data_IF_080209433128
#
_entry.id   IF_080209433128
#
_cell.length_a   1.000
_cell.length_b   1.000
_cell.length_c   1.000
_cell.angle_alpha   90.00
_cell.angle_beta   90.00
_cell.angle_gamma   90.00
#
_symmetry.space_group_name_H-M   'P 1'
#
loop_
_entity.id
_entity.type
_entity.pdbx_description
1 polymer ?
#
# COMPACT_ATOMS: atom_id res chain seq x y z
N UNK A 1 -21.55 14.48 -50.42
CA UNK A 1 -21.42 13.16 -48.86
C UNK A 1 -19.81 12.55 -48.75
N UNK A 2 -18.88 12.61 -50.32
CA UNK A 2 -17.67 11.87 -49.67
C UNK A 2 -16.95 12.48 -48.60
N UNK A 3 -16.58 13.49 -48.37
CA UNK A 3 -15.97 14.42 -47.87
C UNK A 3 -16.19 14.31 -46.52
N UNK A 4 -17.43 14.21 -46.30
CA UNK A 4 -18.21 14.47 -44.89
C UNK A 4 -17.78 12.66 -44.47
N UNK A 5 -17.99 11.84 -45.59
CA UNK A 5 -17.75 10.23 -45.11
C UNK A 5 -16.50 9.81 -45.04
N UNK A 6 -15.37 10.74 -45.47
CA UNK A 6 -13.97 10.33 -45.26
C UNK A 6 -13.73 10.94 -43.64
N UNK A 7 -13.99 11.67 -43.44
CA UNK A 7 -13.67 12.82 -42.04
C UNK A 7 -14.23 11.48 -40.58
N UNK A 8 -15.62 10.38 -41.11
CA UNK A 8 -15.76 10.21 -39.90
C UNK A 8 -14.95 8.54 -39.98
N UNK A 9 -14.99 8.26 -41.62
CA UNK A 9 -14.32 7.25 -41.18
C UNK A 9 -12.60 7.10 -40.99
N UNK A 10 -11.87 8.31 -40.48
CA UNK A 10 -10.84 9.02 -39.99
C UNK A 10 -10.93 8.81 -38.91
N UNK A 11 -12.30 9.30 -38.29
CA UNK A 11 -12.22 9.76 -36.62
C UNK A 11 -12.52 8.50 -36.39
N UNK A 12 -13.23 7.37 -36.97
CA UNK A 12 -13.99 6.36 -36.35
C UNK A 12 -12.35 5.21 -35.88
N UNK A 13 -11.71 4.87 -37.04
CA UNK A 13 -10.55 4.77 -37.04
C UNK A 13 -9.19 4.94 -36.06
N UNK A 14 -9.25 6.17 -35.66
CA UNK A 14 -8.25 6.89 -34.79
C UNK A 14 -8.67 6.77 -33.37
N UNK A 15 -10.18 6.59 -33.20
CA UNK A 15 -10.92 6.21 -32.13
C UNK A 15 -10.63 4.83 -32.10
N UNK A 16 -10.84 4.05 -32.69
CA UNK A 16 -10.73 2.64 -32.47
C UNK A 16 -9.08 2.36 -32.24
N UNK A 17 -7.92 2.66 -32.69
CA UNK A 17 -6.58 2.33 -32.40
C UNK A 17 -6.52 3.06 -31.26
N UNK A 18 -6.91 4.25 -30.62
CA UNK A 18 -6.74 4.72 -29.11
C UNK A 18 -7.12 3.54 -28.01
N UNK A 19 -8.22 3.42 -28.73
CA UNK A 19 -8.95 2.04 -27.63
C UNK A 19 -8.67 0.26 -27.30
N UNK A 20 -7.65 0.16 -28.32
CA UNK A 20 -7.37 -1.17 -28.73
C UNK A 20 -5.88 -1.05 -28.27
N UNK A 21 -5.04 -0.07 -28.27
CA UNK A 21 -4.04 0.05 -28.13
C UNK A 21 -3.13 -0.99 -27.34
N UNK A 22 -3.69 -1.04 -26.20
CA UNK A 22 -3.61 -1.57 -24.80
C UNK A 22 -4.51 -1.75 -23.87
N UNK A 23 -4.34 -2.84 -23.32
CA UNK A 23 -5.38 -3.96 -22.39
C UNK A 23 -6.16 -2.25 -20.96
N UNK A 24 -4.63 -1.15 -21.02
CA UNK A 24 -4.51 -0.35 -20.22
C UNK A 24 -5.46 0.86 -20.97
N UNK A 25 -6.38 1.81 -20.81
CA UNK A 25 -7.28 2.42 -21.30
C UNK A 25 -6.63 3.59 -21.38
N UNK A 26 -5.93 4.23 -22.54
CA UNK A 26 -5.20 5.40 -22.47
C UNK A 26 -5.80 6.46 -23.41
N UNK A 27 -5.72 7.79 -23.51
CA UNK A 27 -6.30 8.64 -24.59
C UNK A 27 -7.65 9.55 -23.77
N UNK A 28 -7.69 9.36 -22.89
CA UNK A 28 -9.22 9.99 -21.83
C UNK A 28 -8.62 11.31 -22.23
N UNK A 29 -7.65 12.35 -22.13
CA UNK A 29 -7.88 13.53 -22.37
C UNK A 29 -7.35 13.93 -23.41
N UNK A 30 -7.75 15.37 -23.72
CA UNK A 30 -6.94 15.83 -25.12
C UNK A 30 -5.59 15.38 -25.61
N UNK A 31 -4.83 16.08 -23.79
CA UNK A 31 -3.57 16.05 -24.03
C UNK A 31 -2.85 14.87 -24.23
N UNK A 32 -3.65 13.85 -23.57
CA UNK A 32 -2.89 12.54 -23.83
C UNK A 32 -3.19 12.31 -25.34
N UNK A 33 -4.27 12.13 -25.87
CA UNK A 33 -4.50 11.97 -27.42
C UNK A 33 -3.51 12.98 -28.33
N UNK A 34 -3.50 13.96 -28.26
CA UNK A 34 -2.19 14.97 -28.67
C UNK A 34 -0.80 14.25 -28.79
N UNK A 35 -0.31 13.25 -27.12
CA UNK A 35 0.62 12.57 -27.25
C UNK A 35 0.85 11.50 -28.29
N UNK A 36 -0.30 10.97 -27.67
CA UNK A 36 -0.16 9.30 -28.45
C UNK A 36 -0.05 9.66 -29.81
N UNK A 37 -0.78 10.49 -30.81
CA UNK A 37 -0.84 10.76 -32.13
C UNK A 37 0.82 11.43 -32.30
N UNK A 38 1.53 12.09 -31.44
CA UNK A 38 2.80 12.80 -31.77
C UNK A 38 3.79 12.78 -30.90
N UNK A 39 3.65 12.31 -29.99
CA UNK A 39 5.14 12.00 -29.03
C UNK A 39 6.35 11.25 -30.06
N UNK A 40 5.66 10.24 -31.01
CA UNK A 40 6.87 9.75 -31.53
C UNK A 40 7.45 10.23 -32.65
N UNK A 41 6.85 11.30 -33.56
CA UNK A 41 7.14 12.13 -34.64
C UNK A 41 8.08 12.99 -33.72
N UNK A 42 7.47 13.57 -32.72
CA UNK A 42 8.88 14.95 -32.28
C UNK A 42 9.94 14.20 -30.89
N UNK A 43 9.45 13.24 -30.68
CA UNK A 43 10.82 12.05 -30.45
C UNK A 43 11.79 11.92 -31.24
N UNK A 44 11.66 11.44 -32.87
CA UNK A 44 12.12 11.12 -33.45
C UNK A 44 12.61 12.88 -34.39
N UNK A 45 12.08 13.96 -34.12
CA UNK A 45 13.02 15.21 -34.52
C UNK A 45 14.35 15.58 -33.79
N UNK A 46 13.89 15.31 -32.44
CA UNK A 46 14.90 15.75 -31.37
C UNK A 46 15.92 14.62 -31.20
N UNK A 47 16.09 13.88 -31.71
CA UNK A 47 16.74 12.33 -31.66
C UNK A 47 16.68 11.50 -30.59
N UNK A 48 15.29 12.00 -30.11
CA UNK A 48 15.30 11.24 -28.72
C UNK A 48 14.77 9.72 -28.48
N UNK A 49 15.23 9.01 -29.86
CA UNK A 49 14.52 7.92 -29.67
C UNK A 49 15.52 6.43 -29.26
N UNK A 50 16.29 6.91 -27.89
CA UNK A 50 16.30 5.27 -26.93
C UNK A 50 15.35 5.60 -26.74
N UNK A 51 15.52 3.73 -25.82
CA UNK A 51 14.76 2.84 -25.32
C UNK A 51 14.89 2.77 -23.65
N UNK A 52 14.15 4.32 -23.14
CA UNK A 52 14.09 4.75 -21.98
C UNK A 52 13.41 5.65 -21.56
N UNK A 53 13.29 6.42 -20.57
CA UNK A 53 13.26 7.56 -19.69
C UNK A 53 13.54 8.51 -20.31
N UNK A 54 12.97 9.75 -20.99
CA UNK A 54 13.10 10.32 -21.68
C UNK A 54 14.07 12.02 -20.24
N UNK A 55 15.36 12.19 -20.91
CA UNK A 55 16.14 13.64 -19.80
C UNK A 55 14.78 14.90 -19.70
N UNK A 56 15.71 15.33 -18.38
CA UNK A 56 14.78 16.36 -18.07
C UNK A 56 14.27 17.83 -19.59
N UNK A 57 15.74 17.67 -20.26
CA UNK A 57 15.57 18.35 -20.99
C UNK A 57 14.67 18.45 -22.12
N UNK A 58 14.40 16.99 -22.53
CA UNK A 58 13.76 16.64 -23.86
C UNK A 58 12.24 16.63 -23.27
N UNK A 59 12.25 15.84 -21.95
CA UNK A 59 10.61 16.29 -21.49
C UNK A 59 10.01 18.00 -21.60
N UNK A 60 10.82 18.96 -20.97
CA UNK A 60 10.61 20.15 -21.12
C UNK A 60 10.21 21.00 -22.86
N UNK A 61 11.31 19.97 -23.71
CA UNK A 61 11.09 20.39 -24.98
C UNK A 61 9.51 20.58 -25.56
N UNK A 62 9.12 18.76 -25.30
CA UNK A 62 8.07 18.36 -25.46
C UNK A 62 7.07 18.88 -25.18
N UNK A 63 7.19 19.13 -23.61
CA UNK A 63 6.20 19.80 -23.39
C UNK A 63 5.52 21.16 -24.28
N UNK A 64 6.67 21.77 -24.26
CA UNK A 64 6.35 22.92 -24.48
C UNK A 64 5.85 23.54 -26.18
N UNK A 65 6.65 21.98 -27.27
CA UNK A 65 6.02 21.88 -28.68
C UNK A 65 4.70 21.31 -28.45
N UNK A 66 4.22 20.74 -27.75
CA UNK A 66 2.88 20.08 -27.45
C UNK A 66 1.44 20.63 -26.45
N UNK A 67 2.36 21.50 -25.92
CA UNK A 67 1.37 22.33 -24.83
C UNK A 67 0.75 21.34 -24.12
N UNK A 68 1.49 20.91 -23.33
CA UNK A 68 1.02 19.32 -22.67
C UNK A 68 1.91 19.50 -21.41
N UNK A 69 1.15 18.69 -20.00
CA UNK A 69 2.25 18.99 -18.81
C UNK A 69 3.76 17.82 -19.06
N UNK A 70 4.61 18.52 -18.36
CA UNK A 70 6.08 17.73 -18.50
C UNK A 70 5.28 16.05 -17.80
N UNK A 71 4.57 15.99 -16.57
CA UNK A 71 3.87 15.25 -15.87
C UNK A 71 3.37 13.95 -16.91
N UNK A 72 2.50 14.52 -17.97
CA UNK A 72 1.79 13.78 -18.98
C UNK A 72 1.95 13.61 -20.10
N UNK A 73 3.85 13.78 -20.36
CA UNK A 73 4.94 13.80 -21.17
C UNK A 73 5.84 12.63 -20.76
N UNK A 74 6.01 12.54 -19.35
CA UNK A 74 7.12 11.21 -18.38
C UNK A 74 5.61 9.97 -18.61
N UNK A 75 4.60 10.45 -18.13
CA UNK A 75 3.32 9.26 -18.37
C UNK A 75 3.27 9.00 -19.28
N UNK A 76 3.35 9.47 -20.42
CA UNK A 76 2.84 9.22 -21.41
C UNK A 76 3.83 8.46 -22.13
N UNK A 77 4.94 9.26 -22.39
CA UNK A 77 6.30 8.17 -22.99
C UNK A 77 5.99 6.75 -21.98
N UNK A 78 6.69 6.43 -20.43
CA UNK A 78 6.36 5.51 -20.33
C UNK A 78 5.18 4.50 -20.82
N UNK A 79 4.10 5.00 -20.80
CA UNK A 79 3.05 4.35 -21.09
C UNK A 79 2.78 3.41 -22.64
N UNK A 80 3.98 4.18 -23.39
CA UNK A 80 4.02 4.19 -24.94
C UNK A 80 5.73 3.32 -25.46
N UNK A 81 6.24 3.17 -23.85
CA UNK A 81 7.72 2.49 -24.25
C UNK A 81 7.60 1.11 -24.38
N UNK A 82 6.65 0.48 -24.17
CA UNK A 82 6.29 -1.14 -24.39
C UNK A 82 4.93 -1.40 -24.51
N UNK A 83 4.28 -2.36 -25.79
CA UNK A 83 3.36 -3.27 -25.54
C UNK A 83 3.15 -4.13 -24.58
N UNK A 84 1.83 -4.22 -24.15
CA UNK A 84 1.79 -5.41 -23.50
C UNK A 84 2.17 -6.59 -23.46
N UNK A 85 2.56 -6.80 -22.62
CA UNK A 85 3.24 -8.61 -22.86
C UNK A 85 2.50 -9.56 -21.86
N UNK A 86 2.35 -10.76 -22.82
CA UNK A 86 1.67 -11.38 -22.03
C UNK A 86 2.56 -12.35 -20.80
N UNK A 87 2.06 -12.59 -19.80
CA UNK A 87 1.95 -13.41 -18.58
C UNK A 87 3.04 -14.86 -18.63
N UNK A 88 1.83 -15.68 -19.65
CA UNK A 88 2.33 -16.68 -20.56
C UNK A 88 3.22 -17.05 -21.62
N UNK A 89 4.10 -15.67 -22.15
CA UNK A 89 5.09 -15.99 -22.93
C UNK A 89 6.37 -16.41 -21.82
N UNK A 90 6.59 -17.49 -22.91
CA UNK A 90 8.26 -18.38 -22.54
C UNK A 90 9.10 -16.90 -22.40
N UNK A 91 10.16 -17.38 -21.50
CA UNK A 91 11.31 -16.09 -21.11
C UNK A 91 12.60 -16.56 -21.94
N UNK A 92 12.70 -18.00 -22.68
CA UNK A 92 13.59 -18.02 -23.53
C UNK A 92 13.04 -19.20 -24.71
N UNK A 93 13.18 -19.10 -25.73
CA UNK A 93 13.10 -19.30 -26.78
C UNK A 93 12.74 -21.40 -26.74
N UNK A 94 13.60 -21.96 -25.96
CA UNK A 94 13.44 -23.59 -25.50
C UNK A 94 12.74 -24.06 -24.31
N UNK A 95 11.72 -24.53 -24.69
CA UNK A 95 10.54 -25.09 -23.93
C UNK A 95 10.16 -25.49 -22.75
N UNK A 96 11.84 -25.45 -22.33
CA UNK A 96 12.38 -25.95 -20.93
C UNK A 96 12.14 -24.24 -19.90
N UNK A 97 12.52 -23.37 -20.45
CA UNK A 97 12.52 -22.03 -19.86
C UNK A 97 10.64 -21.61 -18.92
N UNK A 98 10.48 -21.34 -17.85
CA UNK A 98 9.28 -21.50 -17.55
C UNK A 98 8.96 -20.08 -18.02
N UNK A 99 7.29 -19.73 -17.89
CA UNK A 99 6.97 -18.29 -18.13
C UNK A 99 6.93 -16.73 -17.70
N UNK A 100 7.00 -16.31 -17.89
CA UNK A 100 6.81 -14.87 -16.94
C UNK A 100 6.23 -14.73 -15.69
N UNK A 101 4.79 -15.48 -15.46
CA UNK A 101 4.48 -15.61 -14.74
C UNK A 101 4.91 -16.57 -13.35
N UNK A 102 5.56 -17.64 -13.58
CA UNK A 102 6.18 -18.13 -13.06
C UNK A 102 7.42 -17.47 -12.04
N UNK A 103 7.69 -16.39 -12.23
CA UNK A 103 8.96 -16.17 -11.53
C UNK A 103 8.33 -14.20 -10.79
N UNK A 104 6.82 -14.28 -10.86
CA UNK A 104 5.91 -12.91 -10.06
C UNK A 104 6.40 -13.69 -8.55
N UNK A 105 6.90 -12.80 -7.78
CA UNK A 105 7.22 -13.07 -6.44
C UNK A 105 6.12 -12.14 -6.15
N UNK A 106 5.01 -13.03 -4.76
CA UNK A 106 3.99 -12.80 -4.15
C UNK A 106 4.73 -11.86 -2.92
N UNK A 107 4.45 -10.74 -2.70
CA UNK A 107 5.26 -9.67 -1.65
C UNK A 107 4.22 -10.17 -0.21
N UNK A 108 3.02 -10.89 -0.30
CA UNK A 108 2.19 -11.02 0.96
C UNK A 108 2.77 -12.39 1.88
N UNK A 109 2.89 -12.04 2.73
CA UNK A 109 3.05 -12.96 4.45
C UNK A 109 3.23 -14.37 3.93
N UNK A 110 3.83 -15.43 4.09
CA UNK A 110 3.37 -16.56 3.57
C UNK A 110 2.20 -16.99 4.86
N UNK A 111 2.19 -18.53 4.58
CA UNK A 111 1.61 -19.15 5.73
C UNK A 111 2.12 -19.14 6.76
N UNK A 112 2.90 -19.45 7.27
CA UNK A 112 4.02 -19.45 7.98
C UNK A 112 4.24 -18.54 9.39
N UNK A 113 4.28 -17.31 8.12
CA UNK A 113 4.76 -15.81 9.14
C UNK A 113 3.11 -15.42 9.29
N UNK A 114 2.03 -15.90 8.57
CA UNK A 114 0.72 -15.52 9.11
C UNK A 114 0.42 -16.38 10.62
N UNK A 115 0.33 -17.58 10.11
CA UNK A 115 0.25 -18.40 11.53
C UNK A 115 0.74 -17.86 12.41
N UNK A 116 2.44 -17.71 13.03
CA UNK A 116 2.91 -17.30 13.61
C UNK A 116 2.57 -15.66 14.32
N UNK A 117 2.19 -15.25 13.50
CA UNK A 117 1.46 -13.84 13.95
C UNK A 117 0.09 -13.56 15.22
N UNK A 118 -1.00 -14.66 14.16
CA UNK A 118 -1.44 -14.81 14.94
C UNK A 118 -1.69 -15.74 16.16
N UNK A 119 -1.14 -16.61 16.14
CA UNK A 119 -1.29 -17.40 17.46
C UNK A 119 0.14 -16.08 18.51
N UNK A 120 0.94 -15.94 17.89
CA UNK A 120 1.56 -14.59 19.10
C UNK A 120 0.31 -13.70 19.46
N UNK A 121 -0.26 -13.28 19.06
CA UNK A 121 -1.34 -12.16 18.85
C UNK A 121 -2.09 -12.83 19.44
N UNK A 122 -3.03 -13.82 19.82
CA UNK A 122 -3.94 -14.46 20.63
C UNK A 122 -3.09 -14.80 21.80
N UNK A 123 -1.57 -15.38 22.15
CA UNK A 123 -1.04 -15.21 23.19
C UNK A 123 -0.85 -14.40 23.82
N UNK A 124 -0.67 -12.95 23.40
CA UNK A 124 -0.18 -11.81 24.07
C UNK A 124 -1.44 -11.47 24.58
N UNK A 125 -3.25 -11.61 23.68
CA UNK A 125 -4.42 -11.43 24.22
C UNK A 125 -4.47 -12.23 25.64
N UNK A 126 -4.36 -13.60 25.71
CA UNK A 126 -4.34 -14.17 26.75
C UNK A 126 -3.63 -13.46 27.87
N UNK A 127 -2.25 -13.21 27.60
CA UNK A 127 -1.79 -12.48 28.65
C UNK A 127 -1.79 -10.80 29.59
N UNK A 128 -2.59 -10.41 28.49
CA UNK A 128 -3.11 -8.70 28.50
C UNK A 128 -4.13 -9.32 29.60
N UNK A 129 -5.31 -10.14 29.22
CA UNK A 129 -6.35 -10.35 29.88
C UNK A 129 -6.08 -10.78 31.37
N UNK A 130 -5.07 -12.12 31.73
CA UNK A 130 -4.62 -12.46 32.85
C UNK A 130 -4.08 -11.20 33.67
N UNK A 131 -3.15 -9.96 33.22
CA UNK A 131 -2.78 -8.91 33.40
C UNK A 131 -3.88 -7.85 33.79
N UNK A 132 -4.50 -7.86 32.84
CA UNK A 132 -5.75 -7.22 33.56
C UNK A 132 -6.62 -7.51 35.01
N UNK A 133 -6.74 -8.43 35.37
CA UNK A 133 -7.39 -9.01 36.83
C UNK A 133 -6.64 -8.49 38.22
N UNK A 134 -5.19 -8.32 37.58
CA UNK A 134 -4.31 -7.74 38.58
C UNK A 134 -4.71 -6.02 39.29
N UNK A 135 -5.89 -5.59 38.28
CA UNK A 135 -6.63 -4.34 38.49
C UNK A 135 -7.32 -4.36 39.30
N UNK A 136 -7.67 -3.52 39.69
CA UNK A 136 -9.16 -3.47 40.61
C UNK A 136 -10.19 -2.84 39.70
N UNK A 137 -10.95 -2.74 39.85
CA UNK A 137 -12.33 -2.59 38.94
C UNK A 137 -12.24 -1.09 39.03
N UNK A 138 -12.25 0.26 39.66
CA UNK A 138 -11.62 1.07 39.05
C UNK A 138 -10.67 1.83 38.37
N UNK A 139 -9.15 1.04 38.35
CA UNK A 139 -8.05 0.89 37.89
C UNK A 139 -8.32 0.58 36.19
N UNK A 140 -9.13 -1.07 36.67
CA UNK A 140 -9.57 -1.55 35.20
C UNK A 140 -10.19 -0.68 34.34
N UNK A 141 -11.40 0.41 34.80
CA UNK A 141 -12.60 0.96 34.05
C UNK A 141 -11.87 2.43 33.73
N UNK A 142 -11.04 2.96 34.27
CA UNK A 142 -9.88 4.41 34.14
C UNK A 142 -9.28 3.88 32.90
N UNK A 143 -8.44 2.52 32.84
CA UNK A 143 -7.45 2.24 31.73
C UNK A 143 -8.12 1.71 30.74
N UNK A 144 -9.75 1.06 30.64
CA UNK A 144 -10.01 0.86 29.02
C UNK A 144 -11.20 1.97 28.89
N UNK A 145 -11.52 2.78 29.62
CA UNK A 145 -12.02 4.19 28.77
C UNK A 145 -11.22 4.84 28.12
N UNK A 146 -9.98 5.01 28.73
CA UNK A 146 -8.73 5.62 28.22
C UNK A 146 -8.15 4.75 26.95
N UNK A 147 -7.80 3.96 27.02
CA UNK A 147 -6.78 3.10 26.04
C UNK A 147 -7.44 2.43 25.28
N UNK A 148 -8.29 1.64 25.26
CA UNK A 148 -9.15 0.43 24.66
C UNK A 148 -10.52 0.64 24.58
N UNK A 149 -10.54 1.55 24.22
CA UNK A 149 -11.64 2.46 23.46
C UNK A 149 -11.36 3.24 22.19
N UNK A 150 -12.08 3.04 20.84
CA UNK A 150 -12.22 3.41 19.63
C UNK A 150 -11.80 5.32 20.12
N UNK A 151 -12.98 5.68 20.49
CA UNK A 151 -13.29 7.00 21.47
C UNK A 151 -12.38 7.05 22.76
N UNK A 152 -11.51 7.74 23.34
CA UNK A 152 -11.13 7.69 24.45
C UNK A 152 -11.43 8.78 25.13
N UNK A 153 -12.25 8.34 26.84
CA UNK A 153 -12.60 9.28 27.43
C UNK A 153 -11.09 10.40 28.21
N UNK A 154 -11.86 11.71 28.09
CA UNK A 154 -10.68 12.64 29.08
C UNK A 154 -10.76 12.33 30.32
N UNK A 155 -10.24 13.27 30.92
CA UNK A 155 -9.49 13.32 32.46
C UNK A 155 -11.05 13.85 33.06
N UNK A 156 -11.47 14.91 32.56
CA UNK A 156 -12.69 15.46 32.71
C UNK A 156 -13.79 14.86 32.96
N UNK A 157 -14.20 13.81 32.00
CA UNK A 157 -14.94 12.94 32.42
C UNK A 157 -15.18 11.61 33.13
N UNK A 158 -14.16 11.65 33.23
CA UNK A 158 -13.80 10.30 34.91
C UNK A 158 -13.89 11.00 35.76
N UNK A 159 -13.37 12.49 36.00
CA UNK A 159 -13.65 13.02 36.96
C UNK A 159 -14.55 13.22 37.80
N UNK A 160 -15.24 13.30 37.17
CA UNK A 160 -16.82 14.00 37.36
C UNK A 160 -17.90 12.73 37.33
N UNK A 161 -17.49 11.39 36.69
CA UNK A 161 -17.69 10.68 36.86
C UNK A 161 -17.19 9.72 38.26
N UNK A 162 -16.49 9.83 38.66
CA UNK A 162 -15.76 9.37 39.84
C UNK A 162 -15.96 10.59 40.89
N UNK A 163 -16.32 11.41 41.02
CA UNK A 163 -16.15 12.77 42.26
C UNK A 163 -14.96 13.11 42.42
N UNK A 164 -13.64 13.35 41.87
CA UNK A 164 -12.39 13.26 42.25
C UNK A 164 -11.66 14.24 40.96
N UNK A 165 -10.52 14.70 41.41
CA UNK A 165 -9.74 15.98 41.11
C UNK A 165 -9.21 15.25 39.61
N UNK A 166 -9.28 15.95 38.27
CA UNK A 166 -8.52 15.24 37.13
C UNK A 166 -7.14 14.62 37.65
N UNK A 167 -6.50 15.30 38.18
CA UNK A 167 -4.82 14.56 38.55
C UNK A 167 -4.77 13.60 39.22
N UNK A 168 -6.01 13.29 40.06
CA UNK A 168 -6.26 12.23 40.77
C UNK A 168 -6.85 10.77 39.99
N UNK A 169 -7.44 11.21 38.95
CA UNK A 169 -7.33 10.01 38.01
C UNK A 169 -6.44 9.92 36.98
N UNK A 170 -5.40 10.77 36.92
CA UNK A 170 -4.06 10.63 36.37
C UNK A 170 -3.48 9.74 37.22
N UNK A 171 -3.24 9.74 38.29
CA UNK A 171 -2.53 8.91 39.16
C UNK A 171 -3.02 7.76 38.78
N UNK A 172 -4.42 7.35 39.07
CA UNK A 172 -4.93 6.00 38.91
C UNK A 172 -4.10 5.06 37.98
N UNK A 173 -4.81 6.10 36.53
CA UNK A 173 -4.26 6.18 34.95
C UNK A 173 -3.09 5.34 35.61
N UNK A 174 -1.54 6.36 35.63
CA UNK A 174 -0.40 5.68 35.30
C UNK A 174 -0.26 4.39 36.58
N UNK A 175 -0.92 4.34 37.76
CA UNK A 175 -0.29 3.26 39.03
C UNK A 175 -1.04 1.93 38.59
N UNK A 176 -2.11 2.06 37.50
CA UNK A 176 -2.98 0.77 36.77
C UNK A 176 -2.06 0.34 35.69
N UNK A 177 -1.30 1.14 34.49
CA UNK A 177 -0.23 0.95 33.54
C UNK A 177 1.28 0.48 34.01
N UNK A 178 1.50 0.90 35.43
CA UNK A 178 2.69 0.35 36.12
C UNK A 178 2.59 -1.04 36.49
N UNK A 179 1.10 -1.40 37.29
CA UNK A 179 0.63 -2.67 37.58
C UNK A 179 0.39 -3.66 36.47
N UNK A 180 0.04 -3.22 35.51
CA UNK A 180 -0.47 -4.29 34.08
C UNK A 180 0.83 -4.17 33.23
N UNK A 181 2.46 -3.11 33.45
CA UNK A 181 3.25 -3.75 32.45
C UNK A 181 4.29 -4.40 33.57
N UNK A 182 3.96 -4.76 34.77
CA UNK A 182 4.87 -5.64 35.46
C UNK A 182 4.23 -7.19 35.27
N UNK A 183 3.02 -6.91 35.67
CA UNK A 183 2.64 -7.86 34.86
C UNK A 183 2.20 -8.79 33.83
N UNK A 184 2.57 -7.77 32.54
CA UNK A 184 3.00 -8.31 31.34
C UNK A 184 4.11 -8.77 31.55
N UNK A 185 5.54 -8.30 31.85
CA UNK A 185 6.74 -8.49 32.02
C UNK A 185 6.74 -9.76 32.62
N UNK A 186 6.12 -10.18 33.92
CA UNK A 186 6.25 -11.55 34.25
C UNK A 186 5.79 -12.91 33.79
N UNK A 187 4.67 -12.01 33.28
CA UNK A 187 3.99 -13.12 32.43
C UNK A 187 5.54 -13.68 30.96
N UNK A 188 5.72 -12.74 30.64
CA UNK A 188 6.85 -12.94 29.31
C UNK A 188 7.57 -13.28 29.62
N UNK A 189 8.82 -13.26 30.89
CA UNK A 189 9.31 -14.32 31.64
C UNK A 189 9.30 -15.59 31.94
N UNK A 190 7.77 -15.84 32.00
CA UNK A 190 7.33 -17.19 32.82
C UNK A 190 6.75 -18.09 31.22
N UNK A 191 6.38 -17.25 30.62
CA UNK A 191 6.77 -18.05 28.96
C UNK A 191 7.53 -18.23 28.18
N UNK A 192 9.02 -17.32 28.84
CA UNK A 192 10.07 -17.44 27.66
C UNK A 192 11.28 -18.77 28.65
N UNK A 193 10.73 -18.92 30.17
CA UNK A 193 11.46 -20.18 30.94
C UNK A 193 10.44 -21.54 30.23
N UNK A 194 9.47 -21.23 30.47
CA UNK A 194 8.60 -22.52 29.86
C UNK A 194 9.19 -23.60 27.98
N UNK A 195 8.80 -22.00 27.04
CA UNK A 195 9.38 -22.22 26.29
C UNK A 195 11.19 -23.05 26.20
N UNK A 196 11.46 -22.58 26.68
CA UNK A 196 13.23 -22.70 26.92
C UNK A 196 13.17 -24.42 27.26
N UNK A 197 12.41 -24.93 28.38
CA UNK A 197 12.51 -25.66 28.99
C UNK A 197 11.85 -26.64 27.57
N UNK A 198 10.84 -26.35 27.34
CA UNK A 198 10.03 -27.24 26.52
C UNK A 198 11.16 -27.27 25.17
N UNK A 199 11.86 -26.94 24.94
CA UNK A 199 13.50 -26.73 23.60
C UNK A 199 14.48 -27.92 24.71
N UNK A 200 14.68 -28.34 26.16
CA UNK A 200 15.51 -28.83 26.32
C UNK A 200 15.30 -29.91 27.04
N UNK A 201 13.87 -30.37 26.97
CA UNK A 201 13.64 -31.88 26.91
C UNK A 201 13.46 -33.02 25.67
N UNK A 202 13.62 -32.04 24.42
CA UNK A 202 13.81 -32.51 23.41
C UNK A 202 15.36 -33.22 23.19
#
# INVERSE_FOLDING_TARGET
>A
LATYAMWWIRASIQEYILRSWSLVKMGTTAAQKKLFFNLRKVKGQIQAIEEGDLRPEQVAEISERLGVTEDEVISMNRRMSGPDNSLNAPLRQDSESGEWQDWLVDDTADQEATLGEAEEMGLRREMLAAAMESLNEREMHILTERRLKDEPATLEDLSQEYGISRERVRQIEVRAFEKLQKAMKNAMRDQADARRDALAGV
#
